data_IF_233522643743
#
_entry.id   IF_233522643743
#
_cell.length_a   1.000
_cell.length_b   1.000
_cell.length_c   1.000
_cell.angle_alpha   90.00
_cell.angle_beta   90.00
_cell.angle_gamma   90.00
#
_symmetry.space_group_name_H-M   'P 1'
#
loop_
_entity.id
_entity.type
_entity.pdbx_description
1 polymer ?
#
# COMPACT_ATOMS: atom_id res chain seq x y z
N UNK A 1 -4.16 -11.24 25.68
CA UNK A 1 -3.27 -11.51 24.67
C UNK A 1 -2.99 -10.30 23.87
N UNK A 2 -1.72 -9.73 23.86
CA UNK A 2 -1.34 -8.46 23.16
C UNK A 2 -1.47 -8.67 21.07
N UNK A 3 -2.43 -7.87 20.84
CA UNK A 3 -2.04 -7.94 19.37
C UNK A 3 -1.10 -7.74 18.57
N UNK A 4 -0.42 -8.56 18.02
CA UNK A 4 0.74 -8.48 17.37
C UNK A 4 0.08 -7.81 16.08
N UNK A 5 1.65 -6.96 14.91
CA UNK A 5 1.18 -6.72 13.79
C UNK A 5 0.75 -7.99 12.69
N UNK A 6 1.66 -8.85 12.97
CA UNK A 6 1.08 -10.30 12.32
C UNK A 6 -0.28 -10.31 12.07
N UNK A 7 -0.86 -10.45 13.68
CA UNK A 7 -2.24 -10.21 13.82
C UNK A 7 -3.23 -9.21 12.69
N UNK A 8 -2.75 -8.61 12.61
CA UNK A 8 -3.55 -6.86 12.00
C UNK A 8 -3.34 -7.50 10.56
N UNK A 9 -1.94 -7.55 10.29
CA UNK A 9 -1.68 -8.34 8.57
C UNK A 9 -3.02 -9.15 8.31
N UNK A 10 -3.22 -9.86 9.23
CA UNK A 10 -4.12 -11.20 8.80
C UNK A 10 -5.65 -10.91 8.66
N UNK A 11 -6.18 -10.01 10.38
CA UNK A 11 -7.37 -9.37 10.40
C UNK A 11 -7.85 -8.75 9.88
N UNK A 12 -6.73 -7.47 9.45
CA UNK A 12 -7.68 -6.57 8.53
C UNK A 12 -8.06 -6.29 7.50
N UNK A 13 -7.10 -6.79 6.33
CA UNK A 13 -7.84 -7.61 5.06
C UNK A 13 -9.34 -8.00 5.10
N UNK A 14 -9.96 -8.76 6.24
CA UNK A 14 -11.08 -9.42 6.03
C UNK A 14 -12.39 -7.93 6.97
N UNK A 15 -11.77 -7.57 8.01
CA UNK A 15 -12.63 -6.43 8.75
C UNK A 15 -12.81 -5.20 7.41
N UNK A 16 -11.90 -4.83 6.45
CA UNK A 16 -12.19 -4.12 5.60
C UNK A 16 -12.92 -4.47 4.43
N UNK A 17 -12.42 -5.75 4.37
CA UNK A 17 -13.60 -6.50 2.80
C UNK A 17 -14.89 -6.39 3.47
N UNK A 18 -15.09 -7.05 4.75
CA UNK A 18 -16.63 -7.33 5.72
C UNK A 18 -17.12 -5.82 5.16
N UNK A 19 -16.74 -4.82 6.10
CA UNK A 19 -17.09 -3.15 5.78
C UNK A 19 -17.72 -2.79 4.65
N UNK A 20 -16.56 -3.14 3.39
CA UNK A 20 -17.03 -2.23 2.49
C UNK A 20 -18.45 -3.16 2.18
N UNK A 21 -18.95 -4.35 2.31
CA UNK A 21 -19.64 -5.24 1.73
C UNK A 21 -21.16 -4.49 2.12
N UNK A 22 -20.75 -4.05 3.44
CA UNK A 22 -21.61 -3.40 4.22
C UNK A 22 -22.33 -1.71 3.78
N UNK A 23 -21.75 -1.37 2.66
CA UNK A 23 -21.59 -0.69 1.64
C UNK A 23 -23.01 -0.82 1.38
N UNK A 24 -23.37 -1.65 0.99
CA UNK A 24 -25.03 -1.97 0.13
C UNK A 24 -25.88 -2.16 1.14
N UNK A 25 -25.56 -1.74 2.54
CA UNK A 25 -26.87 -1.36 3.09
C UNK A 25 -26.93 -0.01 3.84
N UNK A 26 -26.15 0.57 3.02
CA UNK A 26 -26.20 2.34 3.45
C UNK A 26 -27.25 3.16 2.57
N UNK A 27 -27.92 4.29 3.63
CA UNK A 27 -29.22 4.27 3.11
C UNK A 27 -28.73 5.58 2.00
N UNK A 28 -27.33 5.63 1.80
CA UNK A 28 -27.06 7.35 1.03
C UNK A 28 -25.49 7.05 0.88
N UNK A 29 -24.94 7.10 -0.15
CA UNK A 29 -23.65 6.90 -0.90
C UNK A 29 -22.91 6.08 -0.67
N UNK A 30 -21.37 5.89 -0.34
CA UNK A 30 -20.62 5.01 -0.97
C UNK A 30 -19.88 4.91 0.38
N UNK A 31 -18.62 4.27 1.26
CA UNK A 31 -17.37 4.48 1.88
C UNK A 31 -16.59 5.27 0.62
N UNK A 32 -15.95 6.37 0.95
CA UNK A 32 -14.81 6.82 0.10
C UNK A 32 -13.89 5.94 0.59
N UNK A 33 -12.56 5.93 -0.31
CA UNK A 33 -11.29 5.60 -0.48
C UNK A 33 -10.80 5.89 0.72
N UNK A 34 -10.71 7.13 1.19
CA UNK A 34 -9.91 7.92 2.16
C UNK A 34 -10.57 6.90 3.58
N UNK A 35 -12.11 6.51 3.78
CA UNK A 35 -11.93 5.85 4.76
C UNK A 35 -11.66 4.65 5.26
N UNK A 36 -11.24 3.97 4.49
CA UNK A 36 -10.50 2.77 4.44
C UNK A 36 -9.21 3.19 4.74
N UNK A 37 -8.46 3.74 4.05
CA UNK A 37 -7.10 4.26 4.68
C UNK A 37 -7.06 4.34 5.94
N UNK A 38 -7.98 5.63 6.49
CA UNK A 38 -8.04 6.13 7.80
C UNK A 38 -7.83 4.84 8.55
N UNK A 39 -9.02 3.66 8.55
CA UNK A 39 -9.52 2.41 9.20
C UNK A 39 -7.69 1.49 9.28
N UNK A 40 -7.17 1.76 8.25
CA UNK A 40 -5.85 1.27 8.25
C UNK A 40 -5.29 1.75 9.42
N UNK A 41 -4.69 3.41 8.84
CA UNK A 41 -4.12 4.17 10.09
C UNK A 41 -4.27 4.15 11.50
N UNK A 42 -5.66 3.98 11.62
CA UNK A 42 -6.52 3.60 12.92
C UNK A 42 -5.86 2.35 13.69
N UNK A 43 -6.47 1.52 12.67
CA UNK A 43 -6.08 0.32 13.32
C UNK A 43 -3.92 0.14 13.61
N UNK A 44 -3.48 0.78 12.89
CA UNK A 44 -2.04 1.02 13.13
C UNK A 44 -2.08 1.99 14.34
N UNK A 45 -2.29 2.93 15.02
CA UNK A 45 -2.65 3.93 15.95
C UNK A 45 -2.24 3.13 17.69
N UNK A 46 -3.22 1.54 17.50
CA UNK A 46 -3.54 0.89 18.41
C UNK A 46 -1.88 0.43 18.65
N UNK A 47 -0.78 -0.04 17.73
CA UNK A 47 0.64 -0.02 18.12
C UNK A 47 1.69 0.98 18.58
N UNK A 48 0.98 2.71 18.45
CA UNK A 48 1.62 3.85 18.04
C UNK A 48 2.28 3.63 19.77
N UNK A 49 3.81 3.95 19.29
CA UNK A 49 4.72 3.81 20.52
C UNK A 49 6.40 4.58 20.08
N UNK A 50 6.85 3.84 21.49
CA UNK A 50 8.32 3.79 20.92
C UNK A 50 8.91 3.17 19.66
N UNK A 51 8.29 2.61 19.04
CA UNK A 51 8.38 1.31 18.11
C UNK A 51 7.30 1.86 16.86
N UNK A 52 6.89 2.82 17.07
CA UNK A 52 5.83 2.79 15.82
C UNK A 52 4.83 4.40 16.40
N UNK A 53 5.76 5.77 15.04
CA UNK A 53 5.27 6.89 15.24
C UNK A 53 4.56 6.73 14.17
N UNK A 54 3.09 7.87 14.25
CA UNK A 54 2.15 7.90 13.26
C UNK A 54 2.14 9.90 13.08
N UNK A 55 2.68 10.53 11.82
CA UNK A 55 2.62 11.96 12.12
C UNK A 55 1.70 12.24 10.69
N UNK A 56 0.67 13.38 11.31
CA UNK A 56 -0.24 13.54 10.44
C UNK A 56 0.28 15.41 9.73
N UNK A 57 0.15 15.21 8.72
CA UNK A 57 -0.33 16.86 7.98
C UNK A 57 -1.03 17.71 8.61
N UNK A 58 -0.89 19.07 9.05
CA UNK A 58 -1.68 19.74 9.66
C UNK A 58 -2.94 20.47 8.76
N UNK A 59 -3.11 19.92 7.68
CA UNK A 59 -4.40 19.88 6.57
C UNK A 59 -4.91 18.82 6.66
N UNK A 60 -6.26 18.70 7.11
CA UNK A 60 -7.34 17.99 6.43
C UNK A 60 -7.40 17.37 4.90
N UNK A 61 -6.58 17.17 4.31
CA UNK A 61 -6.46 16.18 3.29
C UNK A 61 -5.80 14.63 3.75
N UNK A 62 -6.76 14.51 4.30
CA UNK A 62 -6.80 12.80 4.76
C UNK A 62 -6.80 11.89 3.89
N UNK A 63 -5.98 10.69 3.34
CA UNK A 63 -7.01 9.32 2.93
C UNK A 63 -7.24 9.18 1.56
N UNK A 64 -5.93 9.77 0.88
CA UNK A 64 -5.95 9.47 -0.59
C UNK A 64 -4.22 8.35 -0.69
N UNK A 65 -3.34 8.84 -0.25
CA UNK A 65 -2.06 7.95 -0.12
C UNK A 65 -1.35 8.65 1.73
N UNK A 66 -0.87 7.61 1.56
CA UNK A 66 -0.20 6.93 2.90
C UNK A 66 1.67 6.55 2.59
N UNK A 67 2.50 7.26 3.48
CA UNK A 67 4.18 6.82 3.32
C UNK A 67 4.12 6.08 4.82
N UNK A 68 4.76 4.65 4.49
CA UNK A 68 5.24 4.16 5.27
C UNK A 68 6.73 3.88 5.05
N UNK A 69 7.01 4.69 6.64
CA UNK A 69 8.61 4.54 6.55
C UNK A 69 9.44 3.65 7.61
N UNK A 70 9.97 2.54 7.11
CA UNK A 70 10.72 2.01 8.10
C UNK A 70 12.43 2.21 8.13
N UNK A 71 12.62 2.56 9.15
CA UNK A 71 13.79 2.74 9.88
C UNK A 71 14.34 2.14 11.31
N UNK A 72 15.72 1.56 10.84
CA UNK A 72 17.02 0.94 11.85
C UNK A 72 17.66 2.38 12.02
N UNK A 73 17.66 2.12 13.63
CA UNK A 73 17.71 3.49 13.92
C UNK A 73 19.86 3.48 14.18
N UNK A 74 20.21 1.96 14.43
CA UNK A 74 21.72 1.28 15.12
C UNK A 74 22.40 1.74 13.62
N UNK A 75 21.41 0.91 12.65
CA UNK A 75 22.38 1.04 11.03
C UNK A 75 21.83 2.21 10.13
N UNK A 76 21.44 2.90 10.86
CA UNK A 76 20.92 3.85 9.92
C UNK A 76 20.45 3.77 9.12
N UNK A 77 19.45 2.67 8.49
CA UNK A 77 18.52 2.39 7.01
C UNK A 77 17.50 2.80 7.42
N UNK A 78 16.62 2.68 6.27
CA UNK A 78 15.32 3.30 5.67
C UNK A 78 14.92 2.66 4.68
N UNK A 79 13.86 2.50 4.39
CA UNK A 79 12.79 1.66 3.50
C UNK A 79 11.72 2.74 3.63
N UNK A 80 11.50 3.58 2.50
CA UNK A 80 10.16 4.36 2.44
C UNK A 80 9.30 3.87 1.36
N UNK A 81 8.24 3.44 2.25
CA UNK A 81 6.34 3.33 1.02
C UNK A 81 5.82 4.26 0.70
N UNK A 82 5.59 4.37 -0.68
CA UNK A 82 4.55 5.80 -0.99
C UNK A 82 3.39 4.52 -1.50
N UNK A 83 1.97 4.76 -0.68
CA UNK A 83 0.75 4.05 -0.77
C UNK A 83 -0.23 5.08 -1.72
N UNK A 84 -0.70 4.84 -2.61
CA UNK A 84 -2.00 5.19 -3.02
C UNK A 84 -2.91 4.09 -3.13
N UNK A 85 -4.20 4.73 -2.35
CA UNK A 85 -5.24 3.22 -2.29
C UNK A 85 -5.86 3.71 -3.57
N UNK A 86 -6.38 2.12 -4.18
CA UNK A 86 -7.64 2.29 -4.83
C UNK A 86 -8.71 1.03 -4.07
N UNK A 87 -9.85 1.82 -4.50
CA UNK A 87 -11.20 1.01 -4.13
C UNK A 87 -11.46 0.07 -5.66
N UNK A 88 -12.34 -0.99 -5.48
CA UNK A 88 -13.25 -1.88 -6.05
C UNK A 88 -14.12 -1.13 -6.20
N UNK A 89 -14.93 -0.77 -7.48
CA UNK A 89 -16.21 -0.81 -7.59
C UNK A 89 -17.82 -1.52 -6.79
N UNK A 90 -18.52 -1.05 -6.11
CA UNK A 90 -19.59 -2.04 -5.48
C UNK A 90 -20.13 -2.85 -6.10
N UNK A 91 -21.08 -4.28 -5.85
CA UNK A 91 -21.19 -4.76 -6.87
C UNK A 91 -22.39 -4.25 -7.31
N UNK A 92 -23.68 -3.14 -7.03
CA UNK A 92 -23.92 -2.99 -7.79
C UNK A 92 -24.00 -1.34 -8.60
N UNK A 93 -24.02 -1.17 -9.44
CA UNK A 93 -24.39 0.12 -9.98
C UNK A 93 -25.97 0.93 -10.36
N UNK A 94 -26.29 1.70 -9.67
CA UNK A 94 -27.66 2.06 -9.39
C UNK A 94 -28.20 0.57 -9.10
N UNK A 95 -29.33 0.35 -10.30
CA UNK A 95 -29.90 -0.69 -10.19
C UNK A 95 -29.24 -2.37 -10.58
N UNK A 96 -28.63 -2.36 -11.27
CA UNK A 96 -27.47 -2.87 -11.96
C UNK A 96 -26.25 -3.58 -11.49
N UNK A 97 -26.42 -5.03 -11.31
CA UNK A 97 -25.25 -5.97 -10.81
C UNK A 97 -24.09 -6.32 -11.84
N UNK A 98 -23.16 -5.62 -10.98
CA UNK A 98 -22.21 -5.86 -12.05
C UNK A 98 -21.20 -7.42 -11.90
N UNK A 99 -21.47 -7.74 -12.77
CA UNK A 99 -20.69 -9.31 -13.22
C UNK A 99 -19.05 -9.25 -11.70
N UNK A 100 -19.08 -10.46 -11.44
CA UNK A 100 -17.47 -10.56 -11.03
C UNK A 100 -16.46 -10.02 -11.61
N UNK A 101 -16.46 -11.33 -12.83
CA UNK A 101 -15.29 -10.73 -13.55
C UNK A 101 -15.06 -9.51 -14.08
N UNK A 102 -16.31 -8.53 -13.72
CA UNK A 102 -16.21 -7.36 -14.25
C UNK A 102 -16.19 -6.01 -13.56
N UNK A 103 -16.01 -6.79 -12.01
CA UNK A 103 -15.18 -5.44 -10.93
C UNK A 103 -14.13 -4.71 -11.24
N UNK A 104 -14.09 -3.70 -11.03
CA UNK A 104 -13.00 -2.68 -11.61
C UNK A 104 -12.43 -2.01 -10.48
N UNK A 105 -10.95 -1.14 -10.62
CA UNK A 105 -11.01 -0.04 -9.94
C UNK A 105 -11.16 0.97 -11.13
N UNK A 106 -11.90 1.83 -10.71
CA UNK A 106 -12.11 2.81 -11.41
C UNK A 106 -11.46 4.34 -11.48
N UNK A 107 -11.39 4.21 -10.05
CA UNK A 107 -9.88 5.86 -10.23
C UNK A 107 -8.45 5.30 -10.58
N UNK A 108 -8.20 4.03 -10.89
CA UNK A 108 -6.92 4.21 -11.84
C UNK A 108 -6.09 4.98 -13.15
N UNK A 109 -7.68 5.72 -13.71
CA UNK A 109 -7.06 5.81 -14.59
C UNK A 109 -7.55 7.82 -14.29
N UNK A 110 -7.35 8.29 -13.08
CA UNK A 110 -7.88 9.31 -12.77
C UNK A 110 -7.42 10.36 -13.10
N UNK A 111 -7.13 11.65 -13.51
CA UNK A 111 -6.69 12.56 -13.58
C UNK A 111 -7.79 13.63 -13.10
N UNK A 112 -6.91 14.50 -12.27
CA UNK A 112 -7.33 15.83 -11.29
C UNK A 112 -7.88 16.68 -12.12
N UNK A 113 -8.67 18.04 -12.15
CA UNK A 113 -9.26 18.43 -13.54
C UNK A 113 -8.40 19.35 -13.76
N UNK A 114 -7.14 19.79 -13.03
CA UNK A 114 -6.12 20.93 -13.35
C UNK A 114 -4.84 20.14 -13.46
N UNK A 115 -4.74 18.99 -13.11
CA UNK A 115 -3.68 17.80 -13.72
C UNK A 115 -2.64 18.06 -14.76
N UNK A 116 -1.77 18.01 -15.31
CA UNK A 116 -1.28 17.83 -17.14
C UNK A 116 -1.22 16.41 -17.19
N UNK A 117 -1.21 15.40 -16.14
CA UNK A 117 -1.13 13.88 -16.48
C UNK A 117 -1.97 13.21 -15.48
N UNK A 118 -2.22 11.96 -15.67
CA UNK A 118 -2.81 11.11 -14.93
C UNK A 118 -2.10 10.95 -13.45
N UNK A 119 -2.98 10.90 -12.92
CA UNK A 119 -2.24 10.55 -11.05
C UNK A 119 -1.36 8.98 -11.03
N UNK A 120 -1.25 8.13 -12.02
CA UNK A 120 -0.84 6.89 -12.14
C UNK A 120 1.34 7.55 -12.48
N UNK A 121 0.96 8.24 -13.44
CA UNK A 121 2.07 8.69 -14.14
C UNK A 121 2.99 9.82 -12.75
N UNK A 122 2.16 10.38 -12.11
CA UNK A 122 2.57 11.01 -11.01
C UNK A 122 2.94 9.92 -10.07
N UNK A 123 2.64 9.29 -9.86
CA UNK A 123 2.86 8.35 -8.65
C UNK A 123 4.48 7.64 -8.96
N UNK A 124 4.40 7.31 -10.18
CA UNK A 124 5.42 6.61 -10.77
C UNK A 124 6.70 7.45 -11.20
N UNK A 125 6.61 8.33 -11.08
CA UNK A 125 7.43 10.01 -11.42
C UNK A 125 9.22 9.69 -10.61
N UNK A 126 9.85 9.77 -11.12
CA UNK A 126 11.15 9.23 -10.32
C UNK A 126 11.41 10.60 -9.40
N UNK A 127 10.75 10.77 -8.01
CA UNK A 127 10.77 11.96 -7.20
C UNK A 127 11.27 12.44 -5.86
N UNK A 128 11.84 10.98 -5.75
CA UNK A 128 12.40 11.14 -4.22
C UNK A 128 12.80 9.14 -4.04
N UNK A 129 13.35 8.80 -2.83
CA UNK A 129 13.78 7.58 -2.54
C UNK A 129 12.71 6.79 -1.88
N UNK A 130 11.22 6.67 -2.56
CA UNK A 130 10.31 6.07 -2.14
C UNK A 130 10.05 5.15 -3.46
N UNK A 131 9.57 3.61 -2.49
CA UNK A 131 8.85 2.83 -3.20
C UNK A 131 7.85 2.78 -3.63
N UNK A 132 6.91 3.16 -4.43
CA UNK A 132 5.28 3.55 -4.84
C UNK A 132 4.97 2.39 -5.09
N UNK A 133 3.59 1.79 -4.29
CA UNK A 133 2.90 0.74 -4.15
C UNK A 133 1.56 1.33 -4.07
N UNK A 134 0.50 0.40 -4.53
CA UNK A 134 -0.56 0.61 -4.83
C UNK A 134 -1.44 -0.50 -3.95
N UNK A 135 -2.51 0.40 -2.66
CA UNK A 135 -3.38 -0.75 -1.78
C UNK A 135 -4.42 -0.49 -2.27
N UNK A 136 -4.81 -2.04 -2.59
CA UNK A 136 -6.29 -1.98 -2.98
C UNK A 136 -7.55 -2.48 -2.11
N UNK A 137 -8.57 -1.99 -2.04
CA UNK A 137 -9.28 -2.05 -1.30
C UNK A 137 -10.49 -3.15 -1.79
N UNK A 138 -10.53 -4.11 -1.71
CA UNK A 138 -11.81 -5.51 -2.02
C UNK A 138 -12.85 -6.06 -1.33
N UNK A 139 -13.98 -6.06 -1.90
CA UNK A 139 -14.79 -6.56 -0.82
C UNK A 139 -14.54 -7.79 -0.53
N UNK A 140 -15.28 -8.88 0.86
CA UNK A 140 -15.09 -9.28 1.33
C UNK A 140 -15.66 -10.50 0.29
N UNK A 141 -17.13 -9.95 -0.10
CA UNK A 141 -17.72 -10.86 -1.17
C UNK A 141 -17.16 -11.41 -2.72
N UNK A 142 -16.09 -10.64 -2.89
CA UNK A 142 -15.15 -10.89 -4.12
C UNK A 142 -13.63 -11.75 -3.65
N UNK A 143 -13.72 -11.16 -2.54
CA UNK A 143 -12.31 -12.42 -2.11
C UNK A 143 -12.50 -14.01 -1.37
N UNK A 144 -14.37 -14.06 -1.40
CA UNK A 144 -14.51 -15.36 -1.69
C UNK A 144 -15.62 -15.75 -2.86
N UNK A 145 -15.34 -15.25 -3.78
CA UNK A 145 -16.24 -15.62 -4.69
C UNK A 145 -15.50 -16.69 -5.54
N UNK A 146 -16.10 -17.98 -5.83
CA UNK A 146 -14.87 -19.03 -6.68
C UNK A 146 -14.71 -18.48 -7.74
N UNK A 147 -15.21 -17.47 -8.78
CA UNK A 147 -14.19 -16.78 -9.55
C UNK A 147 -12.64 -16.69 -9.21
N UNK A 148 -12.70 -16.51 -8.18
CA UNK A 148 -10.52 -16.10 -7.42
C UNK A 148 -10.02 -17.16 -6.85
N UNK A 149 -10.92 -18.22 -6.36
CA UNK A 149 -10.41 -19.43 -6.11
C UNK A 149 -9.78 -20.18 -6.98
N UNK A 150 -9.06 -19.45 -8.38
CA UNK A 150 -8.49 -20.57 -9.45
C UNK A 150 -6.95 -20.25 -8.61
N UNK A 151 -6.11 -20.82 -9.40
CA UNK A 151 -4.75 -20.80 -8.91
C UNK A 151 -3.98 -19.18 -9.52
N UNK A 152 -3.01 -18.77 -8.61
CA UNK A 152 -3.15 -17.31 -8.78
C UNK A 152 -3.25 -16.62 -7.64
N UNK A 153 -2.43 -15.41 -7.42
CA UNK A 153 -2.56 -14.37 -6.26
C UNK A 153 -3.53 -14.31 -5.40
N UNK A 154 -4.06 -14.40 -4.34
CA UNK A 154 -5.01 -14.26 -3.60
C UNK A 154 -5.64 -12.62 -3.58
N UNK A 155 -6.99 -13.06 -3.75
CA UNK A 155 -7.65 -11.65 -3.72
C UNK A 155 -8.09 -11.77 -1.80
N UNK A 156 -8.02 -10.72 -1.21
CA UNK A 156 -8.24 -10.56 0.24
C UNK A 156 -9.09 -8.66 -0.03
N UNK A 157 -9.69 -8.79 1.16
CA UNK A 157 -9.82 -7.14 1.40
C UNK A 157 -8.96 -5.96 1.34
N UNK A 158 -7.53 -6.53 1.52
CA UNK A 158 -6.67 -5.33 1.13
C UNK A 158 -5.42 -6.24 0.69
N UNK A 159 -5.36 -5.93 -0.46
CA UNK A 159 -3.89 -6.28 -1.48
C UNK A 159 -2.69 -5.34 -1.47
N UNK A 160 -1.48 -5.66 -2.38
CA UNK A 160 -0.86 -4.46 -2.60
C UNK A 160 -0.41 -4.93 -3.93
N UNK A 161 0.43 -3.77 -4.61
CA UNK A 161 0.74 -4.04 -5.76
C UNK A 161 1.83 -3.07 -6.51
N UNK A 162 2.77 -3.31 -7.27
CA UNK A 162 4.03 -2.27 -7.17
C UNK A 162 3.18 -1.43 -8.35
N UNK A 163 3.84 -0.19 -8.10
CA UNK A 163 2.87 0.79 -8.98
C UNK A 163 3.26 1.04 -10.63
N UNK A 164 4.80 0.26 -11.05
CA UNK A 164 5.25 0.45 -12.19
C UNK A 164 4.98 -0.54 -12.98
N UNK A 165 4.39 -1.95 -12.28
CA UNK A 165 3.63 -2.77 -12.89
C UNK A 165 2.13 -2.53 -13.01
N UNK A 166 1.69 -1.92 -12.53
CA UNK A 166 0.29 -1.06 -12.33
C UNK A 166 0.08 -0.19 -13.68
N UNK A 167 1.41 0.74 -13.62
CA UNK A 167 1.55 1.58 -14.66
C UNK A 167 1.69 1.18 -16.16
N UNK A 168 2.60 0.20 -16.23
CA UNK A 168 2.86 -0.48 -17.53
C UNK A 168 1.35 -1.06 -18.49
N UNK A 169 -0.09 -1.32 -17.39
CA UNK A 169 -0.74 -1.93 -17.42
C UNK A 169 -2.05 -0.57 -18.23
N UNK A 170 -1.63 0.42 -17.07
CA UNK A 170 -2.57 1.69 -17.45
C UNK A 170 -2.22 2.09 -18.50
N UNK A 171 -0.57 2.28 -19.04
CA UNK A 171 -0.05 2.41 -20.32
C UNK A 171 -0.72 2.03 -21.44
N UNK A 172 -0.33 0.42 -21.46
CA UNK A 172 -1.20 -0.19 -22.94
C UNK A 172 -2.12 0.35 -23.10
N UNK A 173 -3.38 0.26 -21.88
CA UNK A 173 -4.66 0.03 -22.32
C UNK A 173 -4.53 1.48 -22.71
N UNK A 174 -4.21 3.03 -22.70
CA UNK A 174 -4.02 4.23 -23.11
C UNK A 174 -3.68 3.84 -24.21
N UNK A 175 -2.57 3.52 -24.23
CA UNK A 175 -2.40 3.10 -26.06
C UNK A 175 -3.38 2.40 -26.97
N UNK A 176 -3.75 1.32 -26.88
CA UNK A 176 -4.74 0.45 -27.04
C UNK A 176 -6.22 1.21 -27.67
N UNK A 177 -6.47 2.02 -26.87
CA UNK A 177 -7.51 3.58 -26.73
C UNK A 177 -6.79 4.08 -27.54
N UNK A 178 -5.96 4.68 -27.97
CA UNK A 178 -5.47 5.48 -29.00
C UNK A 178 -5.29 4.85 -30.68
N UNK A 179 -5.12 3.83 -30.03
CA UNK A 179 -4.49 2.81 -31.65
C UNK A 179 -5.41 3.04 -32.47
N UNK A 180 -5.26 2.87 -33.99
CA UNK A 180 -6.26 2.38 -35.21
C UNK A 180 -5.93 0.81 -35.24
N UNK A 181 -6.87 -0.44 -35.27
CA UNK A 181 -7.86 -0.56 -34.89
C UNK A 181 -8.23 -0.01 -33.19
N UNK A 182 -9.04 0.53 -32.76
CA UNK A 182 -9.17 0.82 -31.00
C UNK A 182 -9.55 -0.50 -30.56
N UNK A 183 -8.36 -0.79 -29.39
CA UNK A 183 -8.49 -2.40 -28.78
C UNK A 183 -9.13 -1.84 -27.10
N UNK A 184 -10.75 -2.69 -27.06
CA UNK A 184 -10.86 -2.05 -25.61
C UNK A 184 -9.90 -3.31 -24.73
N UNK A 185 -8.81 -2.46 -24.02
CA UNK A 185 -8.08 -3.26 -22.79
C UNK A 185 -8.95 -3.66 -21.20
N UNK A 186 -8.73 -4.44 -20.79
CA UNK A 186 -9.27 -4.45 -19.17
C UNK A 186 -8.33 -4.33 -18.31
N UNK A 187 -7.21 -3.28 -18.47
CA UNK A 187 -6.49 -3.58 -17.18
C UNK A 187 -6.89 -2.87 -16.04
N UNK A 188 -8.02 -2.26 -16.25
CA UNK A 188 -8.50 -2.01 -14.59
C UNK A 188 -9.50 -2.90 -13.82
N UNK A 189 -9.72 -3.98 -14.29
CA UNK A 189 -10.44 -4.97 -13.92
C UNK A 189 -9.49 -5.93 -13.32
N UNK A 190 -10.12 -6.17 -11.82
CA UNK A 190 -9.28 -7.02 -10.80
C UNK A 190 -9.46 -8.42 -11.41
N UNK A 191 -9.76 -8.65 -12.20
CA UNK A 191 -9.65 -10.52 -12.70
C UNK A 191 -8.04 -10.09 -13.91
N UNK A 192 -8.07 -9.03 -14.29
CA UNK A 192 -6.65 -8.94 -15.06
C UNK A 192 -5.65 -8.40 -14.03
N UNK A 193 -5.60 -7.26 -13.22
CA UNK A 193 -5.01 -6.98 -12.21
C UNK A 193 -4.27 -7.77 -10.92
N UNK A 194 -5.11 -8.95 -10.69
CA UNK A 194 -4.85 -10.06 -9.67
C UNK A 194 -3.45 -10.61 -9.95
N UNK A 195 -2.67 -10.93 -10.87
CA UNK A 195 -1.38 -11.02 -11.50
C UNK A 195 -0.46 -10.91 -10.62
N UNK A 196 -0.68 -9.04 -10.09
CA UNK A 196 0.16 -8.01 -9.53
C UNK A 196 0.02 -8.18 -7.71
N UNK A 197 -0.90 -8.56 -7.40
CA UNK A 197 -1.03 -8.68 -5.97
C UNK A 197 -0.44 -8.74 -5.51
N UNK A 198 -0.15 -9.12 -4.31
CA UNK A 198 0.34 -9.24 -2.69
C UNK A 198 -0.58 -9.53 -1.88
N UNK A 199 0.15 -9.98 -0.72
CA UNK A 199 -0.65 -9.64 0.95
C UNK A 199 -0.02 -8.29 1.65
N UNK A 200 -0.81 -7.68 2.91
CA UNK A 200 -0.47 -6.49 3.15
C UNK A 200 0.60 -7.58 4.38
N UNK A 201 0.67 -8.61 5.00
CA UNK A 201 1.66 -9.25 5.31
C UNK A 201 2.97 -9.08 5.28
N UNK A 202 2.85 -8.94 3.79
CA UNK A 202 4.42 -8.53 3.08
C UNK A 202 5.17 -7.20 3.45
N UNK A 203 4.37 -6.25 4.40
CA UNK A 203 5.25 -5.62 4.98
C UNK A 203 5.12 -5.33 6.25
N UNK A 204 3.90 -5.96 6.71
CA UNK A 204 3.82 -5.86 8.24
C UNK A 204 3.93 -7.16 8.94
N UNK A 205 4.18 -8.02 8.16
CA UNK A 205 4.38 -9.76 9.06
C UNK A 205 5.73 -10.26 7.92
N UNK A 206 6.75 -9.90 7.61
CA UNK A 206 7.55 -10.11 6.48
C UNK A 206 8.27 -11.60 6.86
N UNK A 207 8.65 -12.17 6.50
CA UNK A 207 8.90 -13.52 6.44
C UNK A 207 10.65 -13.09 7.05
N UNK A 208 10.97 -13.71 8.41
CA UNK A 208 11.76 -13.86 9.14
C UNK A 208 12.42 -13.15 10.42
N UNK A 209 13.16 -13.51 11.42
CA UNK A 209 13.41 -13.50 12.62
C UNK A 209 13.89 -11.86 12.72
N UNK A 210 12.98 -11.11 13.43
CA UNK A 210 12.68 -9.81 14.42
C UNK A 210 13.61 -9.78 15.11
N UNK A 211 14.67 -10.44 15.59
CA UNK A 211 15.50 -10.67 16.69
C UNK A 211 15.43 -10.11 17.87
N UNK A 212 14.11 -9.78 18.59
CA UNK A 212 13.23 -9.37 19.50
C UNK A 212 13.07 -7.77 18.95
N UNK A 213 12.92 -7.38 17.72
CA UNK A 213 12.19 -6.27 17.26
C UNK A 213 10.73 -6.15 17.53
N UNK A 214 10.07 -5.11 18.03
CA UNK A 214 8.59 -4.77 18.34
C UNK A 214 7.72 -4.92 16.52
N UNK A 215 8.93 -4.30 15.45
CA UNK A 215 8.68 -3.73 14.24
C UNK A 215 9.47 -4.57 13.65
N UNK A 216 8.80 -4.57 12.39
CA UNK A 216 9.65 -5.07 11.31
C UNK A 216 10.84 -4.48 10.98
N UNK A 217 12.15 -4.45 11.01
CA UNK A 217 13.42 -3.52 10.08
C UNK A 217 13.07 -3.84 8.56
N UNK A 218 13.48 -2.29 7.97
CA UNK A 218 13.72 -2.02 6.96
C UNK A 218 14.08 -3.08 6.11
N UNK A 219 15.26 -3.89 6.15
CA UNK A 219 15.82 -4.86 5.28
C UNK A 219 15.07 -5.97 5.20
N UNK A 220 13.87 -7.04 6.37
CA UNK A 220 13.04 -7.88 5.87
C UNK A 220 11.44 -7.04 5.24
N UNK A 221 11.69 -6.22 5.16
CA UNK A 221 10.57 -5.53 4.64
C UNK A 221 10.95 -5.50 3.50
N UNK A 222 12.49 -5.23 3.07
CA UNK A 222 12.86 -5.28 1.66
C UNK A 222 12.96 -6.25 0.74
N UNK A 223 13.16 -7.42 1.82
CA UNK A 223 13.45 -8.72 1.56
C UNK A 223 12.23 -9.48 1.02
N UNK A 224 11.11 -9.39 1.76
CA UNK A 224 9.98 -9.44 1.57
C UNK A 224 9.16 -9.29 0.34
N UNK A 225 9.54 -7.34 -0.01
CA UNK A 225 9.06 -6.97 -1.34
C UNK A 225 9.83 -7.38 -2.53
N UNK A 226 11.39 -7.63 -2.19
CA UNK A 226 11.74 -8.26 -3.35
C UNK A 226 11.53 -9.79 -3.87
N UNK A 227 11.03 -10.52 -3.26
CA UNK A 227 10.80 -11.74 -2.81
C UNK A 227 9.41 -11.95 -4.03
N UNK A 228 8.09 -11.17 -3.28
CA UNK A 228 7.25 -10.38 -4.35
C UNK A 228 7.18 -10.59 -5.34
N UNK A 229 8.45 -9.49 -5.93
CA UNK A 229 8.30 -8.90 -7.21
C UNK A 229 9.16 -9.62 -7.90
N UNK A 230 9.81 -10.89 -7.67
CA UNK A 230 10.32 -12.19 -8.59
C UNK A 230 9.24 -13.02 -8.68
N UNK A 231 8.29 -13.32 -7.32
CA UNK A 231 7.56 -14.61 -7.69
C UNK A 231 6.50 -13.76 -8.96
N UNK A 232 6.12 -12.24 -9.11
CA UNK A 232 5.46 -12.35 -10.48
C UNK A 232 6.26 -12.46 -11.71
N UNK A 233 7.46 -12.64 -11.60
CA UNK A 233 8.38 -13.10 -13.33
C UNK A 233 8.10 -13.95 -13.34
N UNK A 234 8.08 -15.24 -12.73
CA UNK A 234 8.52 -16.73 -12.44
C UNK A 234 6.52 -17.15 -12.94
N UNK A 235 5.30 -17.06 -12.81
CA UNK A 235 4.17 -17.16 -12.33
C UNK A 235 3.69 -16.66 -14.16
N UNK A 236 4.02 -15.38 -14.32
CA UNK A 236 3.73 -15.32 -16.55
C UNK A 236 4.18 -16.20 -17.37
N UNK A 237 2.99 -17.61 -17.21
CA UNK A 237 3.97 -18.63 -18.65
C UNK A 237 4.26 -17.47 -19.44
N UNK A 238 5.43 -17.40 -20.18
CA UNK A 238 6.07 -16.50 -21.45
C UNK A 238 6.94 -15.43 -20.38
N UNK A 239 7.41 -15.45 -19.27
CA UNK A 239 8.75 -14.39 -19.11
C UNK A 239 9.53 -15.17 -19.83
N UNK A 240 9.87 -13.87 -20.97
CA UNK A 240 11.40 -14.58 -21.57
C UNK A 240 11.88 -14.45 -20.98
N UNK A 241 13.66 -15.08 -20.80
CA UNK A 241 14.78 -15.06 -20.43
C UNK A 241 15.06 -13.28 -20.31
N UNK A 242 14.48 -12.59 -21.55
CA UNK A 242 15.13 -10.98 -21.80
C UNK A 242 14.28 -10.54 -20.77
N UNK A 243 12.80 -10.81 -20.38
CA UNK A 243 12.22 -10.25 -19.03
C UNK A 243 12.44 -10.66 -18.44
N UNK A 244 12.90 -11.44 -17.39
CA UNK A 244 13.60 -11.63 -16.19
C UNK A 244 14.94 -11.28 -16.26
N UNK A 245 15.74 -11.01 -17.31
CA UNK A 245 16.87 -9.94 -17.38
C UNK A 245 16.51 -8.76 -17.45
N UNK A 246 15.33 -8.08 -17.63
CA UNK A 246 14.74 -6.42 -18.11
C UNK A 246 14.54 -6.31 -16.45
N UNK A 247 13.66 -7.35 -16.10
CA UNK A 247 12.91 -6.61 -14.54
C UNK A 247 14.28 -7.04 -13.58
N UNK A 248 15.51 -7.56 -14.05
CA UNK A 248 16.17 -7.58 -13.05
C UNK A 248 17.24 -6.53 -12.92
N UNK A 249 17.92 -5.65 -13.98
CA UNK A 249 17.94 -4.60 -14.39
C UNK A 249 17.50 -3.33 -13.87
N UNK A 250 15.89 -3.55 -14.68
CA UNK A 250 15.22 -2.32 -13.85
C UNK A 250 14.21 -2.61 -12.32
N UNK A 251 15.19 -2.99 -11.74
CA UNK A 251 14.83 -3.48 -10.41
C UNK A 251 14.52 -1.43 -10.02
N UNK A 252 13.87 -1.48 -9.18
CA UNK A 252 13.89 -0.19 -8.70
C UNK A 252 14.90 -0.22 -7.44
N UNK A 253 15.59 0.80 -7.79
CA UNK A 253 16.99 1.03 -6.94
C UNK A 253 16.35 1.50 -5.48
N UNK A 254 14.94 1.81 -5.40
CA UNK A 254 13.88 2.13 -4.01
C UNK A 254 13.79 0.94 -3.45
N UNK A 255 13.86 -0.26 -3.81
CA UNK A 255 13.84 -1.86 -3.08
C UNK A 255 14.91 -1.98 -2.41
N UNK A 256 16.06 -0.69 -2.06
CA UNK A 256 17.24 -0.90 -1.43
C UNK A 256 17.05 -0.08 -0.48
N UNK A 257 17.59 -0.60 0.87
CA UNK A 257 17.37 0.18 1.79
C UNK A 257 18.73 1.32 2.21
N UNK A 258 18.19 2.18 1.88
CA UNK A 258 19.43 3.75 1.77
C UNK A 258 19.86 3.73 3.06
N UNK A 259 21.06 4.72 3.27
CA UNK A 259 21.46 5.35 4.22
C UNK A 259 21.37 6.95 3.96
N UNK A 260 20.23 7.29 3.18
CA UNK A 260 19.70 8.68 3.17
C UNK A 260 19.59 9.37 4.81
N UNK A 261 20.15 10.68 4.50
CA UNK A 261 19.89 11.65 5.50
C UNK A 261 18.49 11.50 5.69
N UNK A 262 17.38 10.78 6.63
CA UNK A 262 16.31 10.67 6.84
C UNK A 262 16.32 12.33 7.94
N UNK A 263 15.31 13.06 7.38
CA UNK A 263 14.75 13.78 8.59
C UNK A 263 14.30 12.99 10.06
N UNK A 264 15.04 12.96 10.79
CA UNK A 264 15.00 12.73 11.70
C UNK A 264 13.64 12.63 12.99
N UNK A 265 13.26 11.94 13.28
CA UNK A 265 11.87 11.54 14.60
C UNK A 265 12.20 13.04 15.66
N UNK A 266 11.13 13.78 15.41
CA UNK A 266 11.58 14.44 17.17
C UNK A 266 11.17 13.66 18.02
N UNK A 267 11.90 14.03 19.10
CA UNK A 267 11.13 13.39 20.70
C UNK A 267 9.54 13.93 21.01
N UNK A 268 8.39 12.96 21.42
CA UNK A 268 7.22 13.49 21.54
C UNK A 268 6.72 12.51 21.18
N UNK A 269 5.23 13.10 21.80
CA UNK A 269 4.16 11.90 21.86
C UNK A 269 4.29 11.08 19.95
N UNK A 270 3.94 9.72 20.26
CA UNK A 270 3.78 8.57 19.43
C UNK A 270 2.72 8.82 17.98
N UNK A 271 1.40 9.96 18.75
CA UNK A 271 0.49 10.54 17.76
C UNK A 271 0.72 11.72 17.38
N UNK A 272 1.23 12.40 16.65
CA UNK A 272 0.92 13.71 16.37
C UNK A 272 0.75 14.51 15.13
N UNK A 273 0.54 15.98 15.03
CA UNK A 273 0.91 17.23 13.76
C UNK A 273 2.46 16.83 13.81
N UNK A 274 2.47 17.29 12.24
CA UNK A 274 3.59 17.35 12.02
C UNK A 274 3.67 18.40 10.71
N UNK A 275 3.69 19.49 10.60
CA UNK A 275 4.38 20.60 9.46
C UNK A 275 5.18 20.70 8.54
N UNK A 276 6.33 19.72 8.59
CA UNK A 276 6.98 19.29 7.62
C UNK A 276 6.59 18.17 6.99
N UNK A 277 5.70 17.46 7.22
CA UNK A 277 4.72 16.15 6.68
C UNK A 277 3.62 16.92 5.37
N UNK A 278 3.87 16.23 4.35
CA UNK A 278 2.78 16.76 3.11
C UNK A 278 1.89 15.61 3.14
N UNK A 279 2.16 14.61 3.70
CA UNK A 279 1.20 13.30 3.67
C UNK A 279 1.08 12.76 4.89
N UNK A 280 0.10 12.06 5.84
CA UNK A 280 -0.07 11.04 6.81
C UNK A 280 1.47 10.21 6.78
N UNK A 281 2.22 10.00 8.08
CA UNK A 281 3.49 9.03 7.56
C UNK A 281 3.23 8.48 9.15
N UNK A 282 3.88 6.85 8.52
CA UNK A 282 3.99 5.72 9.53
C UNK A 282 5.13 5.60 9.70
N UNK A 283 5.42 5.54 10.82
CA UNK A 283 7.21 5.26 10.76
C UNK A 283 7.37 3.87 11.62
N UNK A 284 7.92 2.96 11.38
CA UNK A 284 8.11 1.67 12.09
C UNK A 284 9.89 2.05 12.44
N UNK A 285 9.99 2.10 13.61
CA UNK A 285 11.16 2.22 14.42
C UNK A 285 12.10 1.24 14.89
N UNK A 286 12.73 0.30 14.48
CA UNK A 286 13.82 -0.27 14.82
C UNK A 286 15.13 -0.54 15.26
N UNK A 287 15.88 -1.50 16.07
CA UNK A 287 17.01 -1.40 15.86
C UNK A 287 17.43 0.08 17.34
N UNK A 288 16.86 0.55 18.09
CA UNK A 288 16.67 1.52 19.05
C UNK A 288 18.11 1.19 20.16
N UNK A 289 19.07 2.18 20.63
CA UNK A 289 19.99 2.42 20.59
C UNK A 289 19.86 3.28 22.17
N UNK A 290 20.31 3.59 23.51
CA UNK A 290 20.60 3.85 24.50
C UNK A 290 20.65 5.64 24.27
N UNK A 291 21.38 5.37 22.78
CA UNK A 291 21.68 7.49 23.00
C UNK A 291 20.78 8.33 21.98
N UNK A 292 21.25 9.34 21.58
CA UNK A 292 21.06 10.77 21.18
C UNK A 292 20.44 10.14 19.83
N UNK A 293 20.47 8.74 19.01
CA UNK A 293 19.93 8.77 17.58
C UNK A 293 18.43 8.13 17.52
N UNK A 294 18.27 7.65 19.08
CA UNK A 294 16.75 6.93 19.63
C UNK A 294 16.41 8.35 19.64
N UNK A 295 15.21 8.45 19.23
CA UNK A 295 14.25 9.71 19.71
C UNK A 295 13.61 8.92 20.80
N UNK A 296 13.27 9.94 22.07
CA UNK A 296 12.17 10.12 23.22
C UNK A 296 10.82 9.85 23.18
N UNK A 297 9.69 8.60 22.71
CA UNK A 297 8.45 8.84 22.24
C UNK A 297 8.14 8.64 23.50
N UNK A 298 7.20 9.45 23.72
CA UNK A 298 5.97 8.80 24.93
C UNK A 298 4.27 8.41 24.12
N UNK A 299 3.77 7.76 24.85
CA UNK A 299 2.38 6.85 24.44
C UNK A 299 1.56 7.58 24.63
N UNK A 300 1.47 9.08 25.56
CA UNK A 300 0.67 9.54 25.83
C UNK A 300 1.16 11.30 24.79
N UNK A 301 -0.39 11.50 24.47
CA UNK A 301 -0.89 12.74 24.36
C UNK A 301 -0.54 14.00 25.17
N UNK A 302 0.10 14.92 25.33
CA UNK A 302 0.21 15.86 25.98
C UNK A 302 -1.14 15.96 26.52
N UNK A 303 -1.80 16.35 27.93
CA UNK A 303 -2.77 16.89 28.18
C UNK A 303 -3.12 17.98 28.05
N UNK A 304 -4.83 18.18 27.71
CA UNK A 304 -4.77 19.80 27.43
C UNK A 304 -4.51 20.52 28.44
N UNK A 305 -4.14 21.20 28.28
CA UNK A 305 -3.54 22.24 29.04
C UNK A 305 -4.69 23.30 29.17
#
# INVERSE_FOLDING_TARGET
MSVSLCDLSQRLPVLVGTLLDRENLLRRGRFREETMTDILTGSLAAFAGPSLVIEYPPEATTGGDIDLQFWHVDSGRNLLLRIQAKRLNAQKHGTRQVKIEHRSYRELLHKSPSATDYQYKTLTTPGGASLPLYMFYNHQSVADDPFFATPGPKVSGINLAFASDIAKELDEKLEANSGTPRERKHHKRLSHLRQHLFGLETILCPPGDLKGEEVPPPELVAAALHQAWKRHSDETERASDVDLVYRALVRPDELLTSRSLIQLISSGPAVRASRERKRPTITFISGRTDDSRTPSITSQSPAPA
#
